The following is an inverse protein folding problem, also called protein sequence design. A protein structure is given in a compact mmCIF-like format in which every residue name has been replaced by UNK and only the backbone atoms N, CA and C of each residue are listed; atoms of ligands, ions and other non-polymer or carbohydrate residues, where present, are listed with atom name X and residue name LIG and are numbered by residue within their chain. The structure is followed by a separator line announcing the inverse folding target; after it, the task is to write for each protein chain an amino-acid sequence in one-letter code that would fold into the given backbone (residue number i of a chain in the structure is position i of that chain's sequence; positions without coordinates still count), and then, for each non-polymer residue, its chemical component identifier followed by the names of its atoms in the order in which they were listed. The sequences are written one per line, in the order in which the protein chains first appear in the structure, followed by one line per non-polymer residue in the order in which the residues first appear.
data_IF_099104203016
#
_entry.id   IF_099104203016
#
_cell.length_a   1.000
_cell.length_b   1.000
_cell.length_c   1.000
_cell.angle_alpha   90.00
_cell.angle_beta   90.00
_cell.angle_gamma   90.00
#
_symmetry.space_group_name_H-M   'P 1'
#
loop_
_entity.id
_entity.type
_entity.pdbx_description
1 polymer ?
#
# COMPACT_ATOMS: atom_id res chain seq x y z
N UNK A 1 10.59 16.05 5.75
CA UNK A 1 11.16 15.54 4.20
C UNK A 1 11.29 14.17 3.97
N UNK A 2 12.07 13.60 5.27
CA UNK A 2 12.49 12.32 4.84
C UNK A 2 11.49 11.05 5.17
N UNK A 3 10.17 11.70 5.63
CA UNK A 3 9.17 10.40 5.62
C UNK A 3 8.81 10.05 4.55
N UNK A 4 8.62 10.97 3.81
CA UNK A 4 7.71 11.38 2.15
C UNK A 4 8.79 10.89 1.24
N UNK A 5 10.00 11.07 0.91
CA UNK A 5 11.20 10.38 0.05
C UNK A 5 11.37 9.16 0.34
N UNK A 6 11.35 8.28 2.05
CA UNK A 6 11.16 7.33 1.95
C UNK A 6 10.15 6.36 1.42
N UNK A 7 8.70 6.77 2.20
CA UNK A 7 7.65 6.24 1.43
C UNK A 7 7.81 6.29 -0.12
N UNK A 8 8.20 7.19 -1.18
CA UNK A 8 8.36 6.97 -2.30
C UNK A 8 9.15 5.78 -2.58
N UNK A 9 10.73 5.69 -1.57
CA UNK A 9 11.16 4.56 -2.42
C UNK A 9 10.95 3.39 -2.20
N UNK A 10 10.38 3.36 -0.72
CA UNK A 10 9.31 1.60 -0.64
C UNK A 10 8.15 1.59 -1.73
N UNK A 11 7.60 2.66 -2.43
CA UNK A 11 6.55 2.19 -3.30
C UNK A 11 7.12 2.16 -4.65
N UNK A 12 8.16 2.46 -5.12
CA UNK A 12 9.17 2.26 -5.93
C UNK A 12 9.41 1.02 -5.87
N UNK A 13 9.73 0.34 -4.80
CA UNK A 13 10.24 -1.01 -4.45
C UNK A 13 9.49 -2.48 -4.84
N UNK A 14 8.22 -1.27 -3.97
CA UNK A 14 6.90 -2.57 -4.24
C UNK A 14 6.42 -2.00 -5.52
N UNK A 15 6.44 -1.58 -6.41
CA UNK A 15 5.75 -1.06 -7.76
C UNK A 15 4.32 -0.71 -7.48
N UNK A 16 4.06 0.06 -6.06
CA UNK A 16 2.76 1.08 -5.89
C UNK A 16 2.82 2.34 -6.40
N UNK A 17 2.22 2.86 -7.44
CA UNK A 17 1.78 4.30 -8.14
C UNK A 17 0.32 4.73 -7.74
N UNK A 18 -0.61 4.12 -7.36
CA UNK A 18 -1.21 4.67 -6.41
C UNK A 18 -1.12 5.87 -5.13
N UNK A 19 -1.74 6.82 -5.46
CA UNK A 19 -1.90 8.21 -4.22
C UNK A 19 -2.76 7.23 -2.93
N UNK A 20 -3.30 6.46 -2.98
CA UNK A 20 -3.73 5.15 -2.05
C UNK A 20 -2.70 4.35 -1.43
N UNK A 21 -2.32 4.10 -2.29
CA UNK A 21 -0.77 3.34 -1.82
C UNK A 21 -0.28 4.22 -0.98
N UNK A 22 0.64 5.06 -1.44
CA UNK A 22 1.65 6.18 -1.23
C UNK A 22 1.14 6.35 0.35
N UNK A 23 -0.37 6.44 0.86
CA UNK A 23 -0.77 7.07 1.94
C UNK A 23 -0.58 5.94 2.79
N UNK A 24 -0.88 4.52 2.30
CA UNK A 24 -0.79 3.51 3.07
C UNK A 24 0.95 3.06 3.58
N UNK A 25 1.77 3.45 2.67
CA UNK A 25 3.31 3.54 2.68
C UNK A 25 3.81 4.31 3.84
N UNK A 26 3.49 5.57 3.31
CA UNK A 26 3.78 6.54 4.39
C UNK A 26 3.27 6.64 5.49
N UNK A 27 2.10 6.11 6.33
CA UNK A 27 1.37 5.74 7.20
C UNK A 27 2.37 4.34 7.90
N UNK A 28 2.90 3.72 7.65
CA UNK A 28 3.39 2.66 7.60
C UNK A 28 4.69 3.51 8.23
N UNK A 29 5.38 3.97 6.94
CA UNK A 29 6.83 5.06 7.86
C UNK A 29 7.22 5.61 8.81
N UNK A 30 6.10 6.23 9.12
CA UNK A 30 5.57 7.14 10.40
C UNK A 30 5.57 6.63 11.55
N UNK A 31 5.06 5.24 11.60
CA UNK A 31 5.19 4.45 12.22
C UNK A 31 5.90 3.47 13.02
N UNK A 32 6.74 2.94 11.80
CA UNK A 32 7.46 1.84 12.13
C UNK A 32 9.36 2.24 11.70
N UNK A 33 8.85 3.18 10.79
CA UNK A 33 9.89 3.62 9.53
C UNK A 33 10.55 2.65 8.65
N UNK A 34 10.35 1.46 8.78
CA UNK A 34 10.97 0.27 8.15
C UNK A 34 9.66 -0.83 7.77
N UNK A 35 9.43 -1.79 6.74
CA UNK A 35 9.17 -2.89 6.56
C UNK A 35 10.03 -4.12 7.33
N UNK A 36 10.06 -4.55 8.28
CA UNK A 36 10.37 -5.97 8.62
C UNK A 36 10.10 -7.09 7.61
N UNK A 37 11.24 -7.71 7.47
CA UNK A 37 11.11 -8.88 6.33
C UNK A 37 10.92 -8.45 4.91
N UNK A 38 11.24 -6.89 4.52
CA UNK A 38 11.48 -6.16 3.07
C UNK A 38 11.72 -7.32 1.92
N UNK A 39 12.48 -7.85 1.91
CA UNK A 39 13.04 -9.49 1.05
C UNK A 39 12.00 -10.47 0.71
N UNK A 40 11.08 -10.84 1.82
CA UNK A 40 10.17 -11.57 1.48
C UNK A 40 8.86 -10.86 0.86
N UNK A 41 9.10 -9.77 1.30
CA UNK A 41 7.32 -9.20 0.70
C UNK A 41 7.66 -8.72 -0.56
N UNK A 42 9.02 -8.02 -1.27
CA UNK A 42 9.46 -8.25 -2.44
C UNK A 42 9.58 -9.77 -3.46
N UNK A 43 10.10 -10.63 -2.48
CA UNK A 43 9.82 -12.00 -3.05
C UNK A 43 7.89 -12.45 -3.63
N UNK A 44 7.12 -12.53 -2.42
CA UNK A 44 6.09 -12.39 -2.52
C UNK A 44 5.09 -11.65 -4.06
N UNK A 45 5.14 -10.34 -3.80
CA UNK A 45 4.77 -9.57 -4.78
C UNK A 45 5.59 -9.99 -5.88
N UNK A 46 6.59 -9.72 -6.40
CA UNK A 46 7.45 -10.47 -7.39
C UNK A 46 6.40 -11.83 -8.29
N UNK A 47 6.42 -13.38 -7.25
CA UNK A 47 5.65 -14.46 -7.22
C UNK A 47 4.64 -14.45 -7.88
N UNK A 48 3.82 -13.51 -7.02
CA UNK A 48 2.49 -12.79 -7.39
C UNK A 48 2.27 -12.32 -8.87
N UNK A 49 3.27 -11.14 -9.03
CA UNK A 49 3.31 -9.90 -9.97
C UNK A 49 3.49 -11.52 -11.44
N UNK A 50 4.23 -12.24 -11.26
CA UNK A 50 4.32 -13.66 -12.67
C UNK A 50 3.19 -13.74 -12.48
N UNK A 51 2.70 -14.48 -11.28
CA UNK A 51 1.31 -15.30 -12.02
C UNK A 51 0.22 -14.53 -12.07
N UNK A 52 -0.12 -13.18 -11.97
CA UNK A 52 -1.02 -12.70 -12.34
C UNK A 52 -0.56 -11.93 -13.91
N UNK A 53 0.21 -12.05 -14.16
CA UNK A 53 1.02 -11.18 -15.55
C UNK A 53 0.36 -12.54 -16.49
N UNK A 54 0.59 -13.69 -16.15
CA UNK A 54 0.35 -15.12 -16.83
C UNK A 54 -0.87 -15.63 -17.14
N UNK A 55 -1.62 -14.88 -16.02
CA UNK A 55 -3.41 -15.24 -16.05
C UNK A 55 -4.23 -14.01 -16.90
N UNK A 56 -3.55 -13.15 -16.93
CA UNK A 56 -3.84 -11.86 -17.01
C UNK A 56 -3.22 -10.75 -18.39
N UNK A 57 -2.82 -11.59 -19.73
CA UNK A 57 -2.22 -10.88 -21.02
C UNK A 57 -1.50 -9.78 -20.32
N UNK A 58 -0.52 -10.40 -19.93
CA UNK A 58 0.79 -9.59 -19.38
C UNK A 58 0.44 -8.30 -18.61
N UNK A 59 -0.85 -8.03 -18.49
CA UNK A 59 -1.58 -6.96 -17.92
C UNK A 59 -0.54 -6.35 -16.13
N UNK A 60 0.01 -5.59 -15.68
CA UNK A 60 0.20 -5.15 -14.41
C UNK A 60 -0.26 -6.06 -13.38
N UNK A 61 -0.28 -6.23 -12.17
CA UNK A 61 -0.91 -6.62 -10.96
C UNK A 61 -1.74 -5.02 -10.10
N UNK A 62 -2.71 -4.96 -9.83
CA UNK A 62 -3.17 -3.79 -9.31
C UNK A 62 -1.86 -3.65 -8.24
N UNK A 63 -2.66 -2.59 -7.88
CA UNK A 63 -1.80 -1.94 -6.30
C UNK A 63 -2.81 -1.89 -5.10
N UNK A 64 -3.71 -2.91 -5.68
CA UNK A 64 -5.02 -3.38 -4.44
C UNK A 64 -4.35 -4.67 -3.77
N UNK A 65 -3.72 -5.70 -5.21
CA UNK A 65 -3.39 -6.48 -4.92
C UNK A 65 -2.00 -6.80 -4.13
N UNK A 66 -1.24 -5.75 -4.51
CA UNK A 66 0.10 -5.56 -3.50
C UNK A 66 0.46 -4.78 -2.39
N UNK A 67 -0.55 -4.12 -2.03
CA UNK A 67 -1.09 -3.61 -1.10
C UNK A 67 -1.50 -4.42 -0.06
N UNK A 68 -2.30 -5.94 -0.43
CA UNK A 68 -2.71 -6.50 0.15
C UNK A 68 -1.68 -7.46 0.49
N UNK A 69 -0.76 -8.10 -0.24
CA UNK A 69 0.20 -8.56 0.15
C UNK A 69 1.26 -8.01 0.89
N UNK A 70 1.25 -6.72 1.26
CA UNK A 70 2.12 -6.16 2.07
C UNK A 70 1.39 -6.02 3.70
N UNK A 71 0.23 -5.71 3.80
CA UNK A 71 -0.66 -5.27 4.58
C UNK A 71 -0.68 -7.23 5.00
N UNK A 72 -0.65 -8.55 4.58
CA UNK A 72 0.01 -9.74 5.67
C UNK A 72 1.04 -10.25 6.30
N UNK A 73 2.15 -8.88 6.20
CA UNK A 73 3.56 -9.01 6.52
C UNK A 73 3.36 -8.15 7.49
N UNK A 74 2.19 -7.25 8.18
CA UNK A 74 2.23 -6.48 9.28
C UNK A 74 1.42 -6.89 10.39
N UNK A 75 1.70 -7.47 11.44
CA UNK A 75 1.70 -7.95 12.60
C UNK A 75 0.38 -7.48 13.24
N UNK A 76 -0.61 -7.95 13.39
CA UNK A 76 -1.65 -8.11 14.09
C UNK A 76 -2.15 -7.24 15.45
N UNK A 77 -0.37 -8.13 15.93
CA UNK A 77 -0.70 -7.23 17.19
C UNK A 77 0.19 -6.08 17.38
N UNK A 78 0.52 -5.63 16.55
CA UNK A 78 0.70 -4.52 16.63
C UNK A 78 -0.23 -3.25 16.98
N UNK A 79 -1.01 -3.00 17.98
CA UNK A 79 -1.51 -2.25 18.41
C UNK A 79 -2.40 -1.01 17.33
N UNK A 80 -3.76 -1.69 16.46
CA UNK A 80 -4.36 -0.58 15.60
C UNK A 80 -3.51 -0.46 14.32
N UNK A 81 -2.56 -0.85 13.92
CA UNK A 81 -1.44 -0.68 13.12
C UNK A 81 -2.05 -1.35 11.94
N UNK A 82 -2.03 -2.62 11.63
CA UNK A 82 -3.14 -3.71 10.78
C UNK A 82 -4.32 -3.11 10.51
N UNK A 83 -5.42 -2.79 11.21
CA UNK A 83 -6.64 -2.09 10.86
C UNK A 83 -6.76 -0.80 10.51
N UNK A 84 -5.72 -0.28 10.81
CA UNK A 84 -5.68 1.68 10.06
C UNK A 84 -5.45 1.12 8.69
N UNK A 85 -4.27 0.43 8.19
CA UNK A 85 -3.70 0.08 7.13
C UNK A 85 -4.54 -0.52 6.08
N UNK A 86 -5.56 -1.33 7.00
CA UNK A 86 -6.24 -2.11 6.09
C UNK A 86 -7.54 -1.47 5.85
N UNK A 87 -7.78 -0.75 6.90
CA UNK A 87 -8.81 0.98 6.16
C UNK A 87 -8.33 1.58 5.41
N UNK A 88 -7.00 1.96 4.82
CA UNK A 88 -6.82 2.90 4.29
C UNK A 88 -6.52 2.28 2.89
N UNK A 89 -6.37 0.78 2.83
CA UNK A 89 -6.69 0.63 1.45
C UNK A 89 -7.98 0.00 0.56
N UNK A 90 -8.98 -0.58 1.98
CA UNK A 90 -9.66 -0.24 1.23
C UNK A 90 -10.87 1.25 0.75
N UNK A 91 -10.14 2.12 1.78
CA UNK A 91 -10.32 3.14 1.04
C UNK A 91 -11.85 4.12 1.66
N UNK A 92 -11.95 2.62 2.78
CA UNK A 92 -13.35 3.49 3.67
C UNK A 92 -13.46 2.25 5.01
N UNK A 93 -14.66 2.94 5.43
CA UNK A 93 -14.66 2.44 6.81
C UNK A 93 -14.73 3.09 8.66
N UNK A 94 -14.66 2.43 9.70
CA UNK A 94 -14.74 3.00 10.62
C UNK A 94 -13.66 2.89 11.20
N UNK A 95 -12.93 3.57 11.91
CA UNK A 95 -11.89 3.99 12.64
C UNK A 95 -11.92 4.40 14.02
N UNK A 96 -11.83 3.53 15.28
CA UNK A 96 -12.13 4.32 16.39
C UNK A 96 -13.73 4.75 16.71
N UNK A 97 -14.36 4.25 16.46
CA UNK A 97 -15.75 4.96 16.27
C UNK A 97 -15.86 6.28 15.30
N UNK A 98 -15.44 6.53 14.28
CA UNK A 98 -15.70 7.38 13.13
C UNK A 98 -15.55 7.23 12.39
N UNK A 99 -16.62 7.39 10.82
CA UNK A 99 -16.18 7.00 9.81
C UNK A 99 -15.15 7.28 8.90
N UNK A 100 -14.41 6.93 8.38
CA UNK A 100 -13.96 6.98 7.10
C UNK A 100 -13.84 6.78 6.08
N UNK A 101 -13.86 7.81 4.99
CA UNK A 101 -13.66 7.62 3.42
C UNK A 101 -12.44 8.20 2.76
N UNK A 102 -12.21 7.37 2.24
CA UNK A 102 -11.06 8.35 1.09
C UNK A 102 -11.32 9.16 0.53
N UNK A 103 -12.92 9.32 0.02
CA UNK A 103 -13.62 10.42 -0.46
C UNK A 103 -13.71 11.92 -0.43
N UNK A 104 -13.77 12.12 1.14
CA UNK A 104 -13.80 12.68 2.24
C UNK A 104 -12.67 13.76 1.94
N UNK A 105 -11.48 13.38 1.77
CA UNK A 105 -10.15 13.67 1.16
C UNK A 105 -9.72 14.57 -0.17
N UNK A 106 -10.85 14.13 -1.06
CA UNK A 106 -10.61 14.48 -1.85
C UNK A 106 -9.40 13.67 -2.96
N UNK A 107 -9.29 12.25 -2.56
CA UNK A 107 -8.51 11.03 -3.48
C UNK A 107 -8.97 10.32 -4.08
N UNK A 108 -10.80 10.72 -4.37
CA UNK A 108 -11.14 9.86 -5.33
C UNK A 108 -11.25 9.46 -6.84
N UNK A 109 -10.35 10.48 -7.25
CA UNK A 109 -9.44 10.51 -8.88
C UNK A 109 -7.75 10.24 -9.37
N UNK A 110 -7.55 10.30 -8.12
CA UNK A 110 -6.22 10.34 -8.57
C UNK A 110 -4.91 9.34 -8.86
N UNK A 111 -5.16 8.93 -9.98
CA UNK A 111 -4.13 8.03 -10.79
C UNK A 111 -2.93 8.67 -10.87
N UNK A 112 -1.49 8.48 -10.89
CA UNK A 112 -0.35 9.00 -11.13
C UNK A 112 -0.21 8.79 -12.16
N UNK A 113 -0.46 9.64 -13.32
CA UNK A 113 -0.04 9.95 -14.42
C UNK A 113 0.62 11.00 -14.71
N UNK A 114 1.94 10.97 -13.82
CA UNK A 114 2.78 11.48 -14.51
C UNK A 114 4.07 11.51 -15.18
N UNK A 115 3.40 10.93 -16.49
CA UNK A 115 4.44 10.90 -17.33
C UNK A 115 5.94 11.42 -17.15
N UNK A 116 7.36 10.62 -16.87
CA UNK A 116 8.55 11.49 -17.22
C UNK A 116 8.73 9.99 -18.15
#
# INVERSE_FOLDING_TARGET
MDFINRAEGFCDSFGIISTQGLAFVFDHVVQSWSFNNMQRILLEIREKEDEYRKAHDNRAMPDEDRLSIILDFIPNDAAHQFDRRSLIKEGYGVYVGKRYDIMDFGYGSLNYSDSF
#
